data_IF_218106302888
#
_entry.id   IF_218106302888
#
_cell.length_a   1.000
_cell.length_b   1.000
_cell.length_c   1.000
_cell.angle_alpha   90.00
_cell.angle_beta   90.00
_cell.angle_gamma   90.00
#
_symmetry.space_group_name_H-M   'P 1'
#
loop_
_entity.id
_entity.type
_entity.pdbx_description
1 polymer ?
#
# COMPACT_ATOMS: atom_id res chain seq x y z
N UNK A 1 -1.95 18.31 41.55
CA UNK A 1 -1.51 18.90 39.95
C UNK A 1 -1.52 20.12 39.28
N UNK A 2 -0.87 20.86 38.53
CA UNK A 2 -1.41 22.13 37.67
C UNK A 2 -1.75 20.95 36.07
N UNK A 3 -2.81 21.59 35.85
CA UNK A 3 -2.74 21.17 34.09
C UNK A 3 -3.74 22.71 33.87
N UNK A 4 -2.56 22.82 32.31
CA UNK A 4 -3.04 24.05 31.47
C UNK A 4 -4.02 23.62 30.30
N UNK A 5 -5.46 23.87 29.96
CA UNK A 5 -5.89 23.18 28.94
C UNK A 5 -5.62 24.44 27.81
N UNK A 6 -6.22 24.11 26.46
CA UNK A 6 -6.06 24.71 24.96
C UNK A 6 -6.48 26.16 24.92
N UNK A 7 -6.99 26.41 26.06
CA UNK A 7 -7.30 28.11 25.87
C UNK A 7 -6.44 28.27 27.02
N UNK A 8 -5.29 27.90 27.36
CA UNK A 8 -4.64 28.78 28.56
C UNK A 8 -4.74 28.40 30.14
N UNK A 9 -6.09 28.25 30.28
CA UNK A 9 -6.75 28.10 31.40
C UNK A 9 -6.38 27.14 32.73
N UNK A 10 -5.83 27.59 33.75
CA UNK A 10 -5.17 26.96 34.84
C UNK A 10 -6.38 26.58 35.83
N UNK A 11 -5.55 25.21 35.61
CA UNK A 11 -6.87 24.20 36.31
C UNK A 11 -5.87 23.64 37.53
N UNK A 12 -6.63 23.29 38.93
CA UNK A 12 -5.34 23.02 39.67
C UNK A 12 -6.62 21.88 40.58
N UNK A 13 -5.82 20.45 41.01
CA UNK A 13 -6.56 18.84 41.01
C UNK A 13 -6.73 19.27 42.98
N UNK A 14 -8.22 19.27 42.69
CA UNK A 14 -8.28 18.85 44.57
C UNK A 14 -9.00 17.80 44.59
N UNK A 15 -9.10 17.31 46.16
CA UNK A 15 -9.78 16.26 46.71
C UNK A 15 -11.09 16.17 47.12
N UNK A 16 -12.07 15.68 47.03
CA UNK A 16 -13.29 15.69 48.13
C UNK A 16 -12.86 14.97 49.27
N UNK A 17 -14.19 15.11 50.13
CA UNK A 17 -14.29 14.33 51.58
C UNK A 17 -14.00 12.59 51.44
N UNK A 18 -14.70 12.37 49.96
CA UNK A 18 -14.69 11.15 49.77
C UNK A 18 -13.37 10.49 48.68
N UNK A 19 -12.10 11.16 48.51
CA UNK A 19 -11.00 11.11 48.16
C UNK A 19 -11.34 10.85 46.38
N UNK A 20 -12.59 11.16 46.13
CA UNK A 20 -12.55 11.84 44.76
C UNK A 20 -11.95 13.07 44.24
N UNK A 21 -11.21 12.78 42.99
CA UNK A 21 -10.26 14.13 42.39
C UNK A 21 -11.19 14.59 41.69
N UNK A 22 -10.74 16.26 41.58
CA UNK A 22 -11.66 17.19 40.51
C UNK A 22 -10.51 18.18 40.55
N UNK A 23 -10.73 19.03 39.20
CA UNK A 23 -10.22 20.07 38.80
C UNK A 23 -10.76 20.91 39.22
N UNK A 24 -10.31 21.88 39.77
CA UNK A 24 -11.00 23.68 39.92
C UNK A 24 -10.19 24.95 38.91
N UNK A 25 -11.23 25.88 38.44
CA UNK A 25 -10.05 26.53 37.66
C UNK A 25 -9.69 27.77 38.23
N UNK A 26 -8.45 27.80 38.42
CA UNK A 26 -7.95 28.83 39.09
C UNK A 26 -8.79 30.86 39.30
N UNK A 27 -9.52 30.80 38.08
CA UNK A 27 -9.61 31.79 37.82
C UNK A 27 -11.13 32.43 37.71
N UNK A 28 -11.47 31.38 37.43
CA UNK A 28 -13.34 31.19 37.43
C UNK A 28 -13.74 30.65 38.74
N UNK A 29 -13.50 30.22 39.84
CA UNK A 29 -13.18 28.90 40.71
C UNK A 29 -14.34 28.09 40.63
N UNK A 30 -14.78 27.47 39.07
CA UNK A 30 -15.67 26.65 38.14
C UNK A 30 -14.69 25.53 38.55
N UNK A 31 -15.31 24.43 39.02
CA UNK A 31 -15.34 23.05 39.00
C UNK A 31 -15.49 22.28 38.25
N UNK A 32 -14.45 21.31 37.52
CA UNK A 32 -15.05 20.10 36.97
C UNK A 32 -16.24 19.68 37.02
N UNK A 33 -16.99 19.50 37.81
CA UNK A 33 -18.21 19.60 38.31
C UNK A 33 -19.32 20.26 37.29
N UNK A 34 -19.10 21.64 37.63
CA UNK A 34 -19.64 22.87 37.35
C UNK A 34 -19.60 22.46 35.44
N UNK A 35 -18.97 21.86 34.90
CA UNK A 35 -18.78 21.98 33.61
C UNK A 35 -20.02 21.28 33.05
N UNK A 36 -20.94 21.75 32.11
CA UNK A 36 -22.21 20.75 31.52
C UNK A 36 -21.88 19.94 30.52
N UNK A 37 -22.42 18.71 30.45
CA UNK A 37 -21.73 17.31 29.45
C UNK A 37 -21.27 17.90 28.35
N UNK A 38 -21.72 18.86 27.72
CA UNK A 38 -21.19 19.18 25.96
C UNK A 38 -19.14 19.73 26.50
N UNK A 39 -19.17 20.39 27.50
CA UNK A 39 -18.14 20.87 27.71
C UNK A 39 -17.04 20.23 28.62
N UNK A 40 -17.59 19.39 29.21
CA UNK A 40 -16.44 18.02 29.59
C UNK A 40 -15.96 16.66 28.65
N UNK A 41 -16.92 16.81 27.65
CA UNK A 41 -16.30 16.02 26.42
C UNK A 41 -15.31 16.92 25.84
N UNK A 42 -14.87 17.92 25.71
CA UNK A 42 -13.99 19.02 24.93
C UNK A 42 -13.17 18.83 26.45
N UNK A 43 -13.39 19.45 27.16
CA UNK A 43 -12.32 19.14 28.24
C UNK A 43 -10.95 17.94 28.56
N UNK A 44 -11.66 16.46 28.17
CA UNK A 44 -11.07 15.41 28.03
C UNK A 44 -11.30 14.84 29.33
N UNK A 45 -11.64 15.59 30.33
CA UNK A 45 -12.06 14.94 31.96
C UNK A 45 -13.10 13.99 31.96
N UNK A 46 -12.95 12.53 32.06
CA UNK A 46 -13.72 11.42 32.14
C UNK A 46 -14.22 10.97 33.52
N UNK A 47 -15.18 10.86 34.06
CA UNK A 47 -16.31 9.99 34.99
C UNK A 47 -16.92 9.35 34.59
N UNK A 48 -17.76 8.35 35.13
CA UNK A 48 -18.59 7.72 34.49
C UNK A 48 -20.10 8.00 34.88
N UNK A 49 -21.35 7.77 34.18
CA UNK A 49 -22.35 7.58 34.50
C UNK A 49 -23.71 8.85 34.49
N UNK A 50 -24.38 8.90 33.98
CA UNK A 50 -25.79 8.36 34.35
C UNK A 50 -26.96 9.94 33.96
N UNK A 51 -27.32 10.00 32.95
CA UNK A 51 -29.20 10.25 32.79
C UNK A 51 -30.05 11.84 32.94
N UNK A 52 -30.34 11.77 31.67
CA UNK A 52 -31.55 12.43 31.31
C UNK A 52 -31.94 13.91 31.47
N UNK A 53 -32.54 14.52 30.87
CA UNK A 53 -33.62 14.81 30.27
C UNK A 53 -33.99 17.07 30.70
N UNK A 54 -34.11 17.43 29.40
CA UNK A 54 -35.10 18.60 29.43
C UNK A 54 -34.12 20.08 29.66
N UNK A 55 -34.45 20.74 28.75
CA UNK A 55 -35.23 22.60 28.03
C UNK A 55 -34.77 23.66 28.78
N UNK A 56 -34.53 23.87 27.98
CA UNK A 56 -35.47 25.78 27.39
C UNK A 56 -34.56 26.83 28.16
N UNK A 57 -34.32 28.15 26.59
CA UNK A 57 -34.50 29.15 27.05
C UNK A 57 -33.33 30.30 27.05
N UNK A 58 -32.84 31.25 25.92
CA UNK A 58 -31.89 32.31 26.64
C UNK A 58 -32.52 33.73 26.87
N UNK A 59 -31.94 34.71 26.06
CA UNK A 59 -31.38 35.28 25.15
C UNK A 59 -30.12 36.45 25.70
N UNK A 60 -29.45 37.34 24.84
CA UNK A 60 -28.73 38.32 24.75
C UNK A 60 -27.13 38.42 25.36
N UNK A 61 -26.31 39.33 24.93
CA UNK A 61 -26.52 40.49 23.87
C UNK A 61 -24.91 41.04 23.96
N UNK A 62 -24.03 41.54 23.11
CA UNK A 62 -23.22 42.36 22.92
C UNK A 62 -22.25 42.47 24.22
N UNK A 63 -20.75 42.75 23.73
CA UNK A 63 -20.33 44.08 23.07
C UNK A 63 -18.64 43.89 22.40
N UNK A 64 -18.19 44.53 21.59
CA UNK A 64 -17.19 44.44 21.03
C UNK A 64 -15.97 45.54 22.04
N UNK A 65 -14.60 45.10 22.01
CA UNK A 65 -13.67 45.86 21.44
C UNK A 65 -12.59 45.20 20.97
N UNK A 66 -12.07 46.26 19.72
CA UNK A 66 -11.15 46.01 18.85
C UNK A 66 -9.86 46.09 19.68
N UNK A 67 -8.86 45.60 19.47
CA UNK A 67 -7.86 46.37 18.99
C UNK A 67 -7.00 45.65 17.92
N UNK A 68 -6.43 46.33 16.84
CA UNK A 68 -5.74 45.46 15.53
C UNK A 68 -4.18 46.22 15.47
N UNK A 69 -3.67 45.23 15.68
CA UNK A 69 -1.97 45.41 14.77
C UNK A 69 -1.44 44.02 14.39
N UNK A 70 -1.65 43.96 12.98
CA UNK A 70 -0.76 44.11 12.12
C UNK A 70 0.80 42.97 12.33
N UNK A 71 0.23 42.21 11.26
CA UNK A 71 1.49 41.45 10.63
C UNK A 71 0.89 40.32 8.87
N UNK A 72 1.25 41.29 8.24
CA UNK A 72 1.28 40.35 6.81
C UNK A 72 0.54 38.83 6.57
N UNK A 73 -0.69 38.81 6.12
CA UNK A 73 -1.53 37.90 5.77
C UNK A 73 -0.82 37.10 4.58
N UNK A 74 -1.11 35.83 5.12
CA UNK A 74 -0.41 34.45 4.94
C UNK A 74 -1.62 33.62 3.95
N UNK A 75 -2.69 34.52 3.21
CA UNK A 75 -4.23 34.09 3.22
C UNK A 75 -4.71 33.51 2.33
N UNK A 76 -3.70 32.62 1.36
CA UNK A 76 -3.88 31.21 0.68
C UNK A 76 -4.09 30.17 1.28
N UNK A 77 -3.15 30.07 2.47
CA UNK A 77 -2.65 28.92 3.22
C UNK A 77 -3.79 28.48 4.40
N UNK A 78 -4.60 30.10 4.88
CA UNK A 78 -5.52 30.06 5.62
C UNK A 78 -7.13 29.71 5.21
N UNK A 79 -7.35 30.29 4.09
CA UNK A 79 -8.44 30.27 3.34
C UNK A 79 -9.01 28.40 2.84
N UNK A 80 -7.76 27.88 2.61
CA UNK A 80 -8.69 26.62 2.11
C UNK A 80 -8.22 25.43 3.07
N UNK A 81 -8.25 26.43 4.18
CA UNK A 81 -8.44 24.89 5.29
C UNK A 81 -9.48 24.90 6.54
N UNK A 82 -10.00 26.36 6.19
CA UNK A 82 -11.46 27.13 6.99
C UNK A 82 -12.57 25.72 5.97
N UNK A 83 -12.78 24.96 4.79
CA UNK A 83 -13.41 24.59 4.14
C UNK A 83 -13.22 23.31 4.36
N UNK A 84 -12.22 22.59 5.01
CA UNK A 84 -11.89 21.13 4.55
C UNK A 84 -11.65 20.53 6.48
N UNK A 85 -12.88 20.50 6.99
CA UNK A 85 -13.41 19.60 7.95
C UNK A 85 -13.22 18.28 7.43
N UNK A 86 -12.24 17.51 7.57
CA UNK A 86 -11.94 16.29 7.87
C UNK A 86 -13.04 15.88 8.81
N UNK A 87 -14.05 14.51 8.96
CA UNK A 87 -14.51 14.47 9.72
C UNK A 87 -14.08 14.15 11.11
N UNK A 88 -14.32 14.31 12.05
CA UNK A 88 -13.97 14.12 13.64
C UNK A 88 -13.29 13.00 14.06
N UNK A 89 -12.50 12.96 14.57
CA UNK A 89 -11.44 11.60 14.57
C UNK A 89 -12.39 10.31 14.95
N UNK A 90 -12.70 9.49 14.74
CA UNK A 90 -13.19 7.92 14.83
C UNK A 90 -12.92 7.29 16.08
N UNK A 91 -13.48 7.94 17.02
CA UNK A 91 -13.56 7.63 18.60
C UNK A 91 -13.59 6.19 18.66
N UNK A 92 -12.23 5.83 19.39
CA UNK A 92 -11.94 3.95 19.71
C UNK A 92 -12.67 3.00 20.50
N UNK A 93 -13.74 4.03 20.22
CA UNK A 93 -15.03 2.57 20.50
C UNK A 93 -15.34 1.61 19.67
N UNK A 94 -14.57 0.98 19.45
CA UNK A 94 -14.47 -0.49 18.97
C UNK A 94 -16.07 -1.24 19.30
N UNK A 95 -17.19 -0.90 18.68
CA UNK A 95 -18.31 -1.73 18.98
C UNK A 95 -18.56 -2.88 18.70
N UNK A 96 -18.87 -3.54 20.24
CA UNK A 96 -19.85 -4.65 20.47
C UNK A 96 -20.79 -4.97 19.30
N UNK A 97 -21.03 -3.92 18.41
CA UNK A 97 -21.99 -3.98 17.55
C UNK A 97 -21.59 -3.91 15.95
N UNK A 98 -20.94 -4.61 15.21
CA UNK A 98 -20.90 -5.15 14.30
C UNK A 98 -20.90 -4.36 12.68
N UNK A 99 -20.87 -3.37 12.51
CA UNK A 99 -20.68 -2.27 11.43
C UNK A 99 -20.54 -1.11 11.96
N UNK A 100 -19.33 -0.56 11.94
CA UNK A 100 -18.65 0.72 11.33
C UNK A 100 -17.54 0.66 10.52
N UNK A 101 -17.74 0.16 8.92
CA UNK A 101 -17.01 0.63 7.90
C UNK A 101 -16.25 1.91 8.00
N UNK A 102 -15.32 1.84 8.04
CA UNK A 102 -14.89 3.55 7.39
C UNK A 102 -14.22 3.60 6.67
N UNK A 103 -14.95 3.03 5.52
CA UNK A 103 -14.07 2.82 3.73
C UNK A 103 -14.74 4.12 3.46
N UNK A 104 -14.28 4.97 2.71
CA UNK A 104 -14.87 6.01 1.99
C UNK A 104 -15.69 5.10 0.74
N UNK A 105 -17.02 5.98 1.20
CA UNK A 105 -17.85 5.43 0.08
C UNK A 105 -17.80 6.11 -1.60
N UNK A 106 -17.95 5.29 -2.20
CA UNK A 106 -17.69 5.66 -3.40
C UNK A 106 -18.83 6.55 -3.85
N UNK A 107 -19.07 7.16 -5.11
CA UNK A 107 -20.05 8.14 -5.34
C UNK A 107 -21.14 7.19 -5.98
N UNK A 108 -20.89 6.18 -6.34
CA UNK A 108 -21.97 5.19 -7.15
C UNK A 108 -22.20 4.19 -5.97
N UNK A 109 -21.91 4.28 -5.02
CA UNK A 109 -22.32 3.52 -4.05
C UNK A 109 -21.75 1.70 -4.40
N UNK A 110 -20.44 1.54 -4.95
CA UNK A 110 -20.06 0.24 -4.83
C UNK A 110 -18.70 0.70 -3.86
N UNK A 111 -18.50 -0.86 -3.26
CA UNK A 111 -16.95 -0.84 -2.76
C UNK A 111 -15.80 -0.29 -3.92
N UNK A 112 -15.35 0.46 -3.05
CA UNK A 112 -13.96 1.10 -3.58
C UNK A 112 -13.07 -0.46 -3.40
N UNK A 113 -12.10 -0.53 -4.38
CA UNK A 113 -10.82 -1.14 -3.87
C UNK A 113 -9.73 -0.22 -3.79
N UNK A 114 -8.77 -0.38 -2.92
CA UNK A 114 -7.43 -0.14 -3.15
C UNK A 114 -6.44 -1.18 -3.94
N UNK A 115 -6.02 -0.59 -5.13
CA UNK A 115 -4.86 -0.79 -5.77
C UNK A 115 -3.61 -0.45 -5.41
N UNK A 116 -2.63 -1.93 -5.69
CA UNK A 116 -1.46 -1.81 -5.57
C UNK A 116 -1.01 -1.05 -6.64
N UNK A 117 -0.35 -0.02 -6.33
CA UNK A 117 0.70 0.79 -7.93
C UNK A 117 2.31 0.75 -7.41
N UNK A 118 3.27 -0.26 -8.69
CA UNK A 118 4.47 -0.28 -8.13
C UNK A 118 5.65 0.63 -9.04
N UNK A 119 5.91 1.19 -8.52
CA UNK A 119 6.88 2.20 -9.50
C UNK A 119 8.47 1.48 -9.63
N UNK A 120 8.93 1.08 -10.67
CA UNK A 120 9.72 0.08 -11.36
C UNK A 120 10.67 1.36 -11.72
N UNK A 121 12.41 0.99 -11.48
CA UNK A 121 13.00 1.85 -12.10
C UNK A 121 14.07 0.86 -12.82
N UNK A 122 14.34 1.02 -13.69
CA UNK A 122 15.86 0.84 -14.58
C UNK A 122 16.46 1.97 -14.62
N UNK A 123 18.18 1.39 -14.56
CA UNK A 123 18.73 3.00 -14.19
C UNK A 123 19.83 2.58 -15.69
N UNK A 124 19.34 2.22 -16.96
CA UNK A 124 20.60 2.17 -17.70
C UNK A 124 19.85 1.49 -19.10
N UNK A 125 19.16 2.30 -20.15
CA UNK A 125 18.53 4.21 -19.65
C UNK A 125 17.82 4.54 -18.81
N UNK A 126 18.25 5.47 -17.80
CA UNK A 126 17.17 5.86 -16.65
C UNK A 126 15.62 5.94 -17.08
N UNK A 127 14.79 4.99 -16.60
CA UNK A 127 13.27 5.29 -17.19
C UNK A 127 12.75 4.78 -15.87
N UNK A 128 11.42 5.10 -15.49
CA UNK A 128 10.74 4.54 -14.25
C UNK A 128 8.87 4.04 -15.21
N UNK A 129 8.74 2.89 -14.20
CA UNK A 129 7.15 2.18 -15.53
C UNK A 129 6.48 2.27 -13.90
N UNK A 130 5.16 2.93 -14.31
CA UNK A 130 4.12 2.27 -13.42
C UNK A 130 3.44 0.67 -13.68
N UNK A 131 3.17 -0.17 -12.59
CA UNK A 131 2.23 -1.61 -13.06
C UNK A 131 1.62 -1.66 -11.57
N UNK A 132 0.14 -1.96 -12.07
CA UNK A 132 -0.44 -2.65 -11.29
C UNK A 132 -0.20 -3.91 -10.72
N UNK A 133 0.77 -4.75 -11.97
CA UNK A 133 1.00 -6.41 -11.60
C UNK A 133 2.37 -6.85 -11.49
N UNK A 134 2.80 -7.46 -10.80
CA UNK A 134 3.88 -7.97 -10.78
C UNK A 134 4.54 -9.06 -12.23
N UNK A 135 3.43 -9.53 -12.44
CA UNK A 135 3.99 -9.87 -14.03
C UNK A 135 4.78 -9.53 -14.74
N UNK A 136 4.63 -8.21 -14.98
CA UNK A 136 5.26 -6.98 -16.01
C UNK A 136 6.57 -7.29 -15.41
N UNK A 137 6.97 -7.32 -14.31
CA UNK A 137 8.35 -7.27 -13.64
C UNK A 137 8.99 -8.33 -14.36
N UNK A 138 8.46 -9.52 -14.34
CA UNK A 138 8.71 -10.44 -14.87
C UNK A 138 9.60 -10.41 -16.53
N UNK A 139 8.88 -10.37 -16.93
CA UNK A 139 8.92 -9.65 -18.13
C UNK A 139 9.80 -8.49 -18.86
N UNK A 140 10.48 -7.93 -17.77
CA UNK A 140 11.16 -6.72 -17.65
C UNK A 140 12.27 -7.05 -16.60
N UNK A 141 13.21 -7.78 -16.26
CA UNK A 141 14.13 -7.84 -15.41
C UNK A 141 14.76 -6.83 -15.30
N UNK A 142 15.45 -5.92 -16.38
CA UNK A 142 16.24 -4.81 -16.35
C UNK A 142 15.40 -3.66 -15.53
N UNK A 143 14.11 -3.71 -14.45
CA UNK A 143 13.07 -2.86 -13.48
C UNK A 143 13.42 -3.61 -12.28
N UNK A 144 13.83 -2.49 -11.48
CA UNK A 144 13.87 -2.58 -9.94
C UNK A 144 12.52 -1.70 -9.15
N UNK A 145 11.99 -2.80 -8.62
CA UNK A 145 11.37 -2.14 -7.62
C UNK A 145 11.90 -0.69 -6.48
N UNK A 146 11.32 0.57 -7.22
CA UNK A 146 11.76 1.93 -6.05
C UNK A 146 10.48 1.79 -4.84
N UNK A 147 9.76 2.00 -5.45
CA UNK A 147 8.41 2.24 -4.18
C UNK A 147 7.22 1.58 -4.32
N UNK A 148 6.33 1.14 -3.85
CA UNK A 148 4.68 1.24 -3.76
C UNK A 148 3.78 1.66 -2.50
N UNK A 149 2.62 2.33 -3.70
CA UNK A 149 1.48 2.95 -3.10
C UNK A 149 0.45 1.81 -3.18
N UNK A 150 -1.03 2.83 -2.56
CA UNK A 150 -2.10 1.96 -2.55
C UNK A 150 -2.77 3.11 -2.95
N UNK A 151 -4.11 2.98 -4.37
CA UNK A 151 -4.37 4.17 -4.44
C UNK A 151 -5.72 3.65 -5.23
N UNK A 152 -7.33 4.15 -4.62
CA UNK A 152 -8.12 3.81 -5.13
C UNK A 152 -8.62 3.34 -6.73
N UNK A 153 -9.10 2.20 -7.15
CA UNK A 153 -9.70 1.96 -8.28
C UNK A 153 -10.68 2.59 -9.08
N UNK A 154 -11.60 3.17 -7.98
CA UNK A 154 -12.56 4.12 -8.77
C UNK A 154 -12.75 5.59 -7.63
N UNK A 155 -14.02 6.23 -8.02
CA UNK A 155 -13.30 7.56 -7.60
C UNK A 155 -14.32 7.35 -6.27
N UNK A 156 -13.72 7.78 -4.96
CA UNK A 156 -14.41 7.92 -3.38
C UNK A 156 -13.94 9.45 -3.90
N UNK A 157 -15.13 10.36 -2.24
CA UNK A 157 -14.91 11.29 -2.03
C UNK A 157 -13.48 11.86 -1.25
N UNK A 158 -12.84 12.97 -1.97
CA UNK A 158 -11.52 13.97 -1.66
C UNK A 158 -10.54 12.73 -2.52
N UNK A 159 -10.46 12.15 -3.40
CA UNK A 159 -9.97 11.83 -4.50
C UNK A 159 -9.43 12.44 -6.16
N UNK A 160 -8.62 12.51 -6.65
CA UNK A 160 -8.96 13.08 -7.69
C UNK A 160 -8.16 11.71 -8.74
N UNK A 161 -7.99 11.75 -9.88
CA UNK A 161 -7.85 10.99 -11.11
C UNK A 161 -6.64 11.25 -11.53
N UNK A 162 -5.98 10.51 -11.39
CA UNK A 162 -4.74 10.27 -12.10
C UNK A 162 -4.52 9.03 -13.33
N UNK A 163 -3.80 9.36 -14.34
CA UNK A 163 -3.68 8.61 -15.78
C UNK A 163 -2.10 8.46 -15.66
N UNK A 164 -1.97 7.24 -15.71
CA UNK A 164 -0.66 6.69 -16.52
C UNK A 164 -0.66 6.80 -17.86
N UNK A 165 0.07 7.35 -18.23
CA UNK A 165 0.42 7.13 -20.26
C UNK A 165 1.42 6.08 -20.42
N UNK A 166 1.05 5.57 -21.39
CA UNK A 166 2.49 4.35 -21.91
C UNK A 166 3.10 4.88 -23.26
N UNK A 167 4.18 5.13 -23.74
CA UNK A 167 4.74 5.34 -24.56
C UNK A 167 5.69 3.36 -24.91
N UNK A 168 5.72 3.50 -25.88
CA UNK A 168 6.84 2.54 -27.23
C UNK A 168 7.83 3.27 -26.94
N UNK A 169 8.76 1.96 -26.86
CA UNK A 169 10.02 2.01 -26.71
C UNK A 169 11.21 3.54 -27.13
N UNK A 170 11.74 4.27 -26.30
CA UNK A 170 12.33 3.48 -25.12
C UNK A 170 11.30 3.75 -24.01
N UNK A 171 10.81 2.83 -23.64
CA UNK A 171 9.24 2.44 -22.48
C UNK A 171 9.33 3.42 -21.54
N UNK A 172 8.10 4.72 -22.00
CA UNK A 172 8.16 5.68 -21.28
C UNK A 172 6.78 5.43 -20.35
N UNK A 173 6.53 6.18 -19.19
CA UNK A 173 5.80 5.97 -18.75
C UNK A 173 5.29 7.40 -18.27
N UNK A 174 4.25 8.16 -18.29
CA UNK A 174 4.03 9.65 -17.57
C UNK A 174 2.49 9.75 -16.85
N UNK A 175 2.61 10.33 -15.74
CA UNK A 175 1.16 10.18 -15.06
C UNK A 175 0.96 11.50 -15.42
N UNK A 176 -0.40 11.87 -15.28
CA UNK A 176 -0.92 13.03 -15.38
C UNK A 176 -2.00 12.93 -14.39
N UNK A 177 -2.26 14.69 -14.05
CA UNK A 177 -3.51 14.75 -12.80
C UNK A 177 -4.95 15.05 -13.77
N UNK A 178 -5.59 14.56 -13.38
CA UNK A 178 -6.72 15.11 -14.27
C UNK A 178 -7.29 16.95 -14.50
N UNK A 179 -7.71 17.40 -15.62
CA UNK A 179 -8.44 18.08 -15.84
C UNK A 179 -6.77 19.56 -16.30
N UNK A 180 -5.50 19.00 -15.37
CA UNK A 180 -3.73 19.61 -15.55
C UNK A 180 -3.22 19.37 -17.39
N UNK A 181 -3.75 20.14 -17.83
CA UNK A 181 -3.12 20.13 -19.32
C UNK A 181 -1.72 20.62 -19.18
N UNK A 182 -0.70 19.90 -19.25
CA UNK A 182 0.83 20.96 -19.65
C UNK A 182 0.74 21.53 -21.09
N UNK A 183 0.83 22.56 -20.59
CA UNK A 183 1.28 23.50 -21.65
C UNK A 183 2.82 23.20 -22.90
N UNK A 184 3.37 22.25 -22.38
CA UNK A 184 4.64 22.24 -22.96
C UNK A 184 4.23 20.42 -23.57
N UNK A 185 3.80 20.13 -23.84
CA UNK A 185 3.11 18.85 -24.43
C UNK A 185 3.48 18.99 -26.12
N UNK A 186 4.60 18.72 -26.09
CA UNK A 186 5.43 18.71 -27.82
C UNK A 186 5.39 17.89 -28.39
N UNK A 187 5.19 16.67 -27.78
CA UNK A 187 5.51 15.33 -27.84
C UNK A 187 4.09 14.36 -28.45
N UNK A 188 3.56 13.59 -29.36
CA UNK A 188 2.68 13.04 -29.66
C UNK A 188 2.28 11.70 -28.97
N UNK A 189 2.11 12.05 -27.99
CA UNK A 189 1.95 10.44 -27.00
C UNK A 189 1.09 9.79 -27.84
N UNK A 190 0.86 8.86 -28.51
CA UNK A 190 0.13 7.96 -28.40
C UNK A 190 -0.49 6.84 -27.33
N UNK A 191 -2.01 7.06 -26.62
CA UNK A 191 -2.12 6.43 -25.41
C UNK A 191 -2.59 4.71 -26.10
N UNK A 192 -2.00 3.89 -25.29
CA UNK A 192 -1.20 2.64 -25.54
C UNK A 192 -2.96 2.00 -25.55
N UNK A 193 -3.51 1.74 -26.85
CA UNK A 193 -5.25 1.07 -26.38
C UNK A 193 -4.78 -0.02 -25.71
N UNK A 194 -6.08 -0.21 -24.77
CA UNK A 194 -5.70 -1.51 -23.78
C UNK A 194 -5.38 -2.65 -24.37
N UNK A 195 -4.48 -3.36 -24.30
CA UNK A 195 -4.17 -4.82 -24.40
C UNK A 195 -5.55 -5.37 -24.37
N UNK A 196 -5.93 -5.56 -26.04
CA UNK A 196 -6.81 -6.17 -26.22
C UNK A 196 -7.48 -7.81 -25.35
N UNK A 197 -8.28 -8.03 -24.40
CA UNK A 197 -7.95 -9.05 -23.77
C UNK A 197 -8.01 -10.04 -25.12
N UNK A 198 -7.47 -11.25 -24.99
CA UNK A 198 -7.94 -12.31 -25.78
C UNK A 198 -9.19 -13.18 -25.43
N UNK A 199 -9.97 -12.18 -25.88
CA UNK A 199 -11.89 -12.98 -25.80
C UNK A 199 -11.92 -14.53 -26.68
N UNK A 200 -10.20 -15.01 -27.17
CA UNK A 200 -10.29 -15.79 -27.57
C UNK A 200 -10.60 -17.09 -26.84
N UNK A 201 -10.64 -17.12 -25.71
CA UNK A 201 -10.80 -18.39 -24.67
C UNK A 201 -12.27 -18.88 -24.78
N UNK A 202 -12.97 -18.39 -25.47
CA UNK A 202 -14.73 -18.65 -26.24
C UNK A 202 -14.67 -20.24 -27.09
N UNK A 203 -14.00 -20.99 -26.94
CA UNK A 203 -14.82 -22.30 -27.41
C UNK A 203 -13.76 -23.22 -28.45
N UNK A 204 -13.57 -24.25 -28.31
CA UNK A 204 -13.84 -25.70 -29.00
C UNK A 204 -13.71 -26.62 -27.93
N UNK A 205 -14.44 -27.09 -27.41
CA UNK A 205 -14.93 -28.80 -26.89
C UNK A 205 -15.80 -29.38 -28.08
N UNK A 206 -14.79 -29.44 -29.62
CA UNK A 206 -15.82 -29.81 -30.57
C UNK A 206 -14.78 -31.35 -30.61
N UNK A 207 -15.69 -32.52 -30.21
CA UNK A 207 -15.19 -33.83 -30.36
C UNK A 207 -15.25 -34.13 -31.87
N UNK A 208 -14.02 -34.43 -32.30
CA UNK A 208 -14.09 -34.94 -33.75
C UNK A 208 -12.67 -34.83 -34.19
N UNK A 209 -12.62 -36.56 -34.62
CA UNK A 209 -11.31 -37.23 -35.48
C UNK A 209 -12.26 -38.43 -36.52
N UNK A 210 -11.46 -39.28 -37.16
CA UNK A 210 -10.12 -38.67 -37.86
C UNK A 210 -10.58 -39.37 -39.52
N UNK A 211 -9.67 -38.75 -40.21
CA UNK A 211 -9.66 -39.04 -41.58
C UNK A 211 -9.90 -38.58 -43.06
N UNK A 212 -8.49 -38.56 -43.99
CA UNK A 212 -8.44 -38.26 -44.94
C UNK A 212 -7.63 -37.12 -45.83
N UNK A 213 -6.29 -37.81 -45.55
CA UNK A 213 -5.51 -38.37 -46.81
C UNK A 213 -5.61 -37.04 -48.31
N UNK A 214 -4.35 -36.80 -48.85
CA UNK A 214 -3.90 -36.44 -50.21
C UNK A 214 -3.87 -34.87 -50.49
N UNK A 215 -2.72 -34.87 -50.76
CA UNK A 215 -2.18 -34.11 -52.42
C UNK A 215 -3.12 -33.03 -53.25
N UNK A 216 -2.37 -31.84 -53.58
CA UNK A 216 -2.09 -31.52 -54.75
C UNK A 216 -1.57 -29.77 -54.54
N UNK A 217 -0.09 -29.36 -54.79
CA UNK A 217 0.33 -28.91 -56.08
C UNK A 217 -0.15 -27.36 -56.57
N UNK A 218 0.83 -26.19 -56.51
CA UNK A 218 1.13 -25.20 -57.46
C UNK A 218 -0.19 -24.22 -58.20
N UNK A 219 -0.40 -23.12 -57.65
CA UNK A 219 0.04 -22.34 -58.88
C UNK A 219 -0.97 -20.73 -58.49
N UNK A 220 -0.27 -19.71 -59.11
CA UNK A 220 -0.04 -18.60 -59.13
C UNK A 220 -1.17 -17.51 -59.32
N UNK A 221 -1.36 -16.38 -58.79
CA UNK A 221 -1.64 -15.65 -59.23
C UNK A 221 -3.35 -15.07 -59.69
N UNK A 222 -3.54 -13.56 -59.51
CA UNK A 222 -4.44 -13.15 -59.71
C UNK A 222 -4.82 -11.29 -59.12
N UNK A 223 -4.14 -10.47 -59.72
CA UNK A 223 -4.36 -9.29 -59.84
C UNK A 223 -5.74 -8.54 -60.18
N UNK A 224 -6.72 -7.74 -59.77
CA UNK A 224 -7.46 -6.90 -59.66
C UNK A 224 -7.78 -5.83 -58.77
N UNK A 225 -7.12 -4.62 -59.40
CA UNK A 225 -7.56 -3.51 -60.24
C UNK A 225 -8.98 -3.16 -59.82
N UNK A 226 -9.71 -1.84 -59.45
CA UNK A 226 -10.51 -0.92 -59.22
C UNK A 226 -11.99 -0.76 -58.82
N UNK A 227 -11.76 0.41 -57.88
CA UNK A 227 -13.26 0.26 -57.48
C UNK A 227 -13.39 1.64 -57.03
N UNK A 228 -13.37 2.95 -57.87
CA UNK A 228 -13.60 4.48 -57.21
C UNK A 228 -15.41 4.48 -56.94
N UNK A 229 -15.34 4.83 -56.11
CA UNK A 229 -16.31 5.11 -55.08
C UNK A 229 -16.48 6.56 -54.72
N UNK A 230 -17.05 7.41 -55.45
CA UNK A 230 -16.95 8.88 -55.23
C UNK A 230 -18.32 8.70 -54.64
N UNK A 231 -17.93 8.82 -52.95
CA UNK A 231 -20.07 9.17 -52.72
C UNK A 231 -19.60 10.54 -51.60
N UNK A 232 -20.23 11.93 -52.19
CA UNK A 232 -19.80 13.05 -51.17
C UNK A 232 -20.87 12.74 -50.01
N UNK A 233 -20.71 13.39 -48.85
CA UNK A 233 -22.39 13.49 -47.83
C UNK A 233 -21.61 14.40 -46.63
N UNK A 234 -21.06 15.67 -46.46
CA UNK A 234 -22.27 16.66 -46.04
C UNK A 234 -21.73 16.36 -44.21
N UNK A 235 -21.63 17.50 -43.43
CA UNK A 235 -21.36 18.29 -42.63
C UNK A 235 -22.43 16.60 -41.11
N UNK A 236 -21.44 16.83 -40.88
CA UNK A 236 -21.38 15.96 -39.17
C UNK A 236 -20.62 16.75 -38.13
N UNK A 237 -21.14 17.75 -37.08
CA UNK A 237 -20.98 18.47 -36.46
C UNK A 237 -19.91 17.37 -35.39
N UNK A 238 -18.92 17.95 -35.13
CA UNK A 238 -18.30 18.04 -33.66
C UNK A 238 -18.74 17.32 -32.53
N UNK A 239 -18.91 16.24 -32.18
CA UNK A 239 -19.10 15.29 -31.16
C UNK A 239 -17.93 14.66 -31.16
N UNK A 240 -16.49 15.86 -30.99
CA UNK A 240 -15.75 14.73 -30.61
C UNK A 240 -15.35 14.78 -29.11
N UNK A 241 -15.88 12.82 -28.99
CA UNK A 241 -15.97 12.41 -28.00
C UNK A 241 -14.52 12.10 -27.84
N UNK A 242 -13.77 12.40 -26.92
CA UNK A 242 -12.63 11.95 -26.30
C UNK A 242 -13.09 10.46 -25.60
N UNK A 243 -13.07 9.20 -27.08
CA UNK A 243 -12.64 8.02 -26.73
C UNK A 243 -11.44 7.77 -25.87
N UNK A 244 -10.88 8.65 -24.83
CA UNK A 244 -10.04 8.24 -24.06
C UNK A 244 -9.91 6.83 -23.90
N UNK A 245 -8.45 6.18 -24.41
CA UNK A 245 -8.40 4.52 -23.82
C UNK A 245 -8.63 4.59 -22.41
N UNK A 246 -8.94 3.19 -22.24
CA UNK A 246 -8.97 2.42 -21.42
C UNK A 246 -7.71 2.56 -20.22
N UNK A 247 -6.96 3.76 -20.75
CA UNK A 247 -5.37 3.79 -20.02
C UNK A 247 -5.88 3.45 -18.60
N UNK A 248 -4.84 2.69 -18.13
CA UNK A 248 -4.96 2.47 -16.57
C UNK A 248 -4.13 3.96 -15.80
N UNK A 249 -5.05 3.87 -14.70
CA UNK A 249 -5.17 5.27 -14.10
C UNK A 249 -5.76 4.70 -12.53
N UNK A 250 -5.77 5.87 -11.88
CA UNK A 250 -5.66 5.76 -10.40
C UNK A 250 -6.14 6.70 -9.53
N UNK A 251 -7.29 6.87 -8.63
CA UNK A 251 -7.55 7.54 -7.80
C UNK A 251 -7.04 7.85 -6.00
N UNK A 252 -6.21 9.26 -5.88
CA UNK A 252 -5.38 9.34 -5.10
C UNK A 252 -6.03 10.30 -4.51
N UNK A 253 -5.11 11.11 -3.30
CA UNK A 253 -5.35 12.15 -2.37
C UNK A 253 -4.92 13.53 -3.09
N UNK A 254 -5.63 14.39 -3.65
CA UNK A 254 -4.52 15.48 -4.05
C UNK A 254 -4.32 16.39 -2.54
N UNK A 255 -4.89 16.19 -0.84
CA UNK A 255 -4.04 17.08 -0.38
C UNK A 255 -4.02 15.60 1.01
N UNK A 256 -3.46 16.44 1.78
CA UNK A 256 -2.61 15.71 3.05
C UNK A 256 -4.03 15.03 3.94
N UNK A 257 -4.32 13.33 3.82
CA UNK A 257 -4.87 12.84 4.60
C UNK A 257 -3.77 11.97 5.61
N UNK A 258 -4.84 11.86 7.08
CA UNK A 258 -4.09 11.73 7.94
C UNK A 258 -3.42 9.82 7.63
N UNK A 259 -2.06 9.98 7.97
CA UNK A 259 -1.22 9.14 7.27
C UNK A 259 -1.08 8.73 6.38
N UNK A 260 -0.77 9.66 5.35
CA UNK A 260 -0.86 9.55 4.07
C UNK A 260 0.58 10.18 3.61
N UNK A 261 0.90 9.62 2.80
CA UNK A 261 2.53 9.76 2.37
C UNK A 261 2.60 11.02 1.10
N UNK A 262 3.25 11.95 1.18
CA UNK A 262 3.84 12.68 -0.30
C UNK A 262 4.32 11.56 -1.13
N UNK A 263 3.54 12.18 -2.06
CA UNK A 263 4.65 11.27 -3.70
C UNK A 263 4.50 12.49 -4.80
N UNK A 264 5.56 12.67 -4.66
CA UNK A 264 6.36 13.76 -5.88
C UNK A 264 5.83 13.35 -7.41
N UNK A 265 5.59 13.99 -8.15
CA UNK A 265 5.94 13.65 -9.54
C UNK A 265 6.89 14.74 -10.02
N UNK A 266 8.52 14.21 -10.49
CA UNK A 266 8.92 15.47 -11.09
C UNK A 266 9.55 14.61 -12.55
N UNK A 267 10.40 15.71 -13.46
CA UNK A 267 10.14 15.83 -14.62
C UNK A 267 11.46 16.24 -15.21
N UNK A 268 12.26 15.24 -16.28
CA UNK A 268 12.99 15.85 -16.75
C UNK A 268 13.31 15.89 -18.32
N UNK A 269 13.72 17.05 -19.26
CA UNK A 269 13.29 17.18 -21.06
C UNK A 269 14.34 16.93 -21.24
N UNK A 270 15.58 15.97 -20.86
CA UNK A 270 16.75 15.84 -21.32
C UNK A 270 17.43 14.00 -21.02
N UNK A 271 16.66 13.32 -21.37
CA UNK A 271 15.83 13.05 -22.19
C UNK A 271 14.40 13.26 -21.87
N UNK A 272 12.83 13.17 -22.14
CA UNK A 272 11.62 13.63 -21.47
C UNK A 272 11.50 12.44 -20.27
N UNK A 273 11.49 12.39 -19.28
CA UNK A 273 11.67 11.15 -18.29
C UNK A 273 10.54 11.79 -16.93
N UNK A 274 9.76 10.97 -16.57
CA UNK A 274 8.72 11.32 -15.27
C UNK A 274 9.92 10.15 -14.15
N UNK A 275 9.45 10.73 -13.07
CA UNK A 275 9.77 9.81 -11.67
C UNK A 275 8.84 10.44 -10.46
N UNK A 276 8.31 9.21 -9.95
CA UNK A 276 7.82 9.32 -8.48
C UNK A 276 8.85 9.09 -7.51
N UNK A 277 8.92 10.52 -6.87
CA UNK A 277 9.90 10.55 -5.45
C UNK A 277 9.18 10.84 -4.00
N UNK A 278 9.48 9.97 -2.99
CA UNK A 278 8.90 10.78 -1.84
C UNK A 278 10.19 12.20 -0.99
N UNK A 279 11.24 12.68 -1.92
CA UNK A 279 11.94 13.10 -2.02
C UNK A 279 11.59 14.72 -1.45
N UNK A 280 11.33 15.49 -0.82
CA UNK A 280 10.83 16.88 -0.23
C UNK A 280 11.03 17.95 -1.33
N UNK A 281 12.70 17.80 -2.16
CA UNK A 281 13.14 18.64 -2.95
C UNK A 281 13.18 17.78 -3.99
N UNK A 282 12.85 18.30 -5.31
CA UNK A 282 13.69 17.64 -6.67
C UNK A 282 15.08 17.63 -6.85
N UNK A 283 15.45 16.25 -7.32
CA UNK A 283 16.99 16.20 -8.04
C UNK A 283 17.46 16.98 -8.94
N UNK A 284 18.64 17.49 -8.64
CA UNK A 284 19.47 18.54 -10.14
C UNK A 284 19.06 18.03 -11.56
N UNK A 285 18.29 18.96 -12.08
CA UNK A 285 17.92 18.80 -13.31
C UNK A 285 16.85 18.21 -13.16
N UNK A 286 15.70 17.89 -12.59
CA UNK A 286 14.29 17.51 -12.31
C UNK A 286 13.46 18.63 -12.26
N UNK A 287 12.05 18.64 -12.41
CA UNK A 287 11.19 19.71 -12.26
C UNK A 287 9.75 19.30 -11.53
N UNK A 288 9.60 19.58 -10.68
CA UNK A 288 8.08 19.44 -9.81
C UNK A 288 7.04 19.42 -10.51
N UNK A 289 6.67 18.78 -10.75
CA UNK A 289 5.09 18.56 -11.67
C UNK A 289 3.72 18.91 -10.81
N UNK A 290 3.66 18.07 -9.73
CA UNK A 290 2.14 18.32 -8.84
C UNK A 290 2.83 16.78 -7.71
N UNK A 291 1.93 17.30 -6.77
CA UNK A 291 2.32 15.88 -5.61
C UNK A 291 0.87 15.69 -5.29
N UNK A 292 0.84 14.43 -4.87
CA UNK A 292 -0.33 13.80 -4.58
C UNK A 292 0.01 12.81 -3.28
N UNK A 293 -1.01 12.12 -2.43
CA UNK A 293 -1.18 11.74 -1.56
C UNK A 293 -1.66 10.41 -1.57
N UNK A 294 -0.91 9.26 -1.13
CA UNK A 294 -1.25 7.78 -0.98
C UNK A 294 -0.63 7.33 0.01
N UNK A 295 -1.56 5.92 0.27
CA UNK A 295 -0.93 5.30 1.49
C UNK A 295 0.58 4.26 1.43
N UNK A 296 1.49 4.46 2.08
CA UNK A 296 2.55 3.85 1.59
C UNK A 296 2.44 2.41 2.36
N UNK A 297 2.77 1.01 1.32
CA UNK A 297 2.78 -0.21 1.78
C UNK A 297 4.09 -0.55 1.42
N UNK A 298 4.69 -1.96 2.16
CA UNK A 298 6.22 -2.65 2.15
C UNK A 298 5.51 -4.11 2.09
N UNK A 299 6.52 -4.73 1.13
CA UNK A 299 6.37 -6.28 1.10
C UNK A 299 6.91 -6.78 2.50
N UNK A 300 6.56 -7.52 2.81
CA UNK A 300 6.72 -8.81 3.95
C UNK A 300 6.91 -9.59 3.06
N UNK A 301 8.06 -10.70 3.46
CA UNK A 301 8.27 -11.81 3.14
C UNK A 301 8.43 -12.66 4.44
N UNK A 302 7.52 -13.73 4.71
CA UNK A 302 7.39 -15.08 5.41
C UNK A 302 8.44 -15.82 5.30
N UNK A 303 9.41 -16.51 6.09
CA UNK A 303 10.84 -17.05 5.51
C UNK A 303 10.34 -18.23 6.63
N UNK A 304 10.71 -19.50 6.10
CA UNK A 304 10.38 -20.72 7.07
C UNK A 304 11.68 -21.34 7.20
N UNK A 305 12.13 -22.19 7.95
CA UNK A 305 13.32 -22.58 8.12
C UNK A 305 13.33 -24.10 7.75
N UNK A 306 14.21 -24.55 6.56
CA UNK A 306 13.88 -25.93 6.58
C UNK A 306 14.60 -26.90 6.95
N UNK A 307 15.69 -26.17 8.54
CA UNK A 307 15.83 -27.29 9.41
C UNK A 307 15.13 -27.54 10.69
N UNK A 308 15.17 -28.25 11.32
CA UNK A 308 14.80 -28.47 12.81
C UNK A 308 15.39 -28.06 13.65
N UNK A 309 14.89 -26.87 14.48
CA UNK A 309 13.36 -26.67 14.79
C UNK A 309 12.85 -25.90 13.45
N UNK A 310 11.31 -26.02 13.73
CA UNK A 310 10.99 -25.36 12.48
C UNK A 310 10.54 -23.72 13.14
N UNK A 311 11.12 -22.94 12.59
CA UNK A 311 11.07 -21.37 12.72
C UNK A 311 10.43 -20.89 11.65
N UNK A 312 9.89 -19.52 11.62
CA UNK A 312 9.22 -18.63 10.76
C UNK A 312 10.12 -17.27 11.48
N UNK A 313 10.93 -16.52 9.77
CA UNK A 313 10.93 -15.38 10.28
C UNK A 313 10.16 -14.02 9.13
N UNK A 314 9.83 -13.14 9.69
CA UNK A 314 9.30 -11.99 8.59
C UNK A 314 10.27 -11.00 8.28
N UNK A 315 10.74 -11.11 6.81
CA UNK A 315 11.74 -9.92 6.16
C UNK A 315 10.62 -9.03 5.66
N UNK A 316 10.78 -7.55 6.21
CA UNK A 316 10.91 -6.35 5.22
C UNK A 316 11.19 -6.11 4.25
N UNK A 317 10.75 -6.09 2.78
CA UNK A 317 11.46 -5.37 1.42
C UNK A 317 10.58 -5.85 0.66
N UNK A 318 11.10 -4.99 -0.88
CA UNK A 318 10.88 -5.20 -1.99
C UNK A 318 11.29 -6.55 -2.55
N UNK A 319 12.54 -6.54 -1.90
CA UNK A 319 13.85 -8.13 -2.26
C UNK A 319 14.33 -8.32 -1.21
N UNK A 320 14.18 -10.08 -1.82
CA UNK A 320 14.60 -11.22 -0.51
C UNK A 320 15.59 -11.31 -1.09
N UNK A 321 16.98 -11.48 -0.32
CA UNK A 321 18.42 -12.29 -0.26
C UNK A 321 18.11 -13.28 -0.44
N UNK A 322 18.50 -14.28 -1.10
CA UNK A 322 18.69 -15.90 -1.24
C UNK A 322 19.19 -15.77 1.06
N UNK A 323 18.78 -17.14 1.46
CA UNK A 323 19.38 -17.14 2.77
C UNK A 323 19.40 -18.81 2.78
N UNK A 324 21.05 -19.68 3.16
CA UNK A 324 20.79 -20.71 3.40
C UNK A 324 19.82 -21.47 4.36
N UNK A 325 18.98 -22.68 3.88
CA UNK A 325 18.40 -23.25 5.30
C UNK A 325 17.05 -22.29 5.07
N UNK A 326 16.37 -21.57 4.16
CA UNK A 326 15.54 -20.62 4.35
C UNK A 326 14.54 -20.42 3.12
N UNK A 327 12.97 -21.16 2.93
CA UNK A 327 12.57 -20.35 2.02
C UNK A 327 11.40 -20.05 2.19
N UNK A 328 11.32 -18.85 1.03
CA UNK A 328 9.90 -18.48 0.99
C UNK A 328 8.71 -19.04 1.17
N UNK A 329 7.73 -18.82 2.36
CA UNK A 329 6.28 -19.67 2.18
C UNK A 329 5.18 -19.01 1.90
N UNK A 330 5.55 -17.48 2.28
CA UNK A 330 4.10 -16.69 1.65
C UNK A 330 4.58 -15.25 1.58
N UNK A 331 4.45 -14.26 0.38
CA UNK A 331 4.32 -12.82 0.83
C UNK A 331 2.87 -12.10 0.61
N UNK A 332 3.12 -10.60 1.51
CA UNK A 332 1.70 -9.65 1.33
C UNK A 332 2.45 -8.47 1.87
N UNK A 333 1.42 -7.56 1.20
CA UNK A 333 1.51 -6.32 1.23
C UNK A 333 1.29 -5.59 2.26
N UNK A 334 1.38 -4.30 3.56
CA UNK A 334 0.81 -4.31 4.49
C UNK A 334 1.23 -2.49 4.70
N UNK A 335 0.42 -1.85 5.12
CA UNK A 335 0.63 -0.43 5.12
C UNK A 335 1.83 -0.34 6.55
N UNK A 336 2.39 0.52 6.24
CA UNK A 336 3.85 1.62 6.79
C UNK A 336 3.28 2.17 8.28
N UNK A 337 1.97 2.46 7.96
CA UNK A 337 1.38 3.34 9.06
C UNK A 337 -0.13 2.95 9.37
N UNK A 338 -0.57 3.73 10.33
CA UNK A 338 -2.01 3.19 10.40
C UNK A 338 -3.02 3.45 9.53
N UNK A 339 -3.79 3.10 8.68
CA UNK A 339 -4.68 3.90 7.66
C UNK A 339 -6.20 3.31 8.62
N UNK A 340 -7.20 4.62 8.11
CA UNK A 340 -8.43 3.97 8.74
C UNK A 340 -8.98 2.78 8.44
N UNK A 341 -9.62 2.49 9.79
CA UNK A 341 -9.98 0.96 10.21
C UNK A 341 -9.14 -0.07 10.15
N UNK A 342 -7.34 0.15 9.52
CA UNK A 342 -6.43 -0.97 10.49
C UNK A 342 -5.63 -0.76 11.72
N UNK A 343 -5.12 -2.32 12.04
CA UNK A 343 -4.78 -1.81 13.48
C UNK A 343 -3.28 -2.18 13.35
N UNK A 344 -2.20 -1.42 14.27
CA UNK A 344 -1.37 -2.01 13.99
C UNK A 344 -0.84 -3.91 14.92
N UNK A 345 -0.12 -3.75 13.76
CA UNK A 345 0.38 -5.67 14.42
C UNK A 345 2.38 -5.00 14.49
N UNK A 346 2.69 -5.66 15.61
CA UNK A 346 4.46 -6.01 15.65
C UNK A 346 5.07 -7.25 15.35
N UNK A 347 5.97 -7.25 14.35
CA UNK A 347 6.79 -8.69 14.23
C UNK A 347 8.03 -8.27 15.57
N UNK A 348 8.24 -9.33 16.64
CA UNK A 348 9.18 -9.28 17.49
C UNK A 348 10.00 -10.71 17.25
N UNK A 349 11.64 -9.97 17.62
CA UNK A 349 12.34 -12.07 17.35
C UNK A 349 13.00 -11.93 18.55
N UNK A 350 13.22 -13.24 19.26
CA UNK A 350 14.09 -13.73 20.04
C UNK A 350 15.54 -14.79 19.57
N UNK A 351 16.20 -15.19 19.92
CA UNK A 351 17.33 -15.90 19.64
C UNK A 351 17.88 -16.50 20.74
N UNK A 352 16.73 -17.75 21.18
CA UNK A 352 17.05 -18.61 22.17
C UNK A 352 16.18 -20.29 22.21
N UNK A 353 16.83 -20.98 22.42
CA UNK A 353 18.15 -21.40 21.25
C UNK A 353 17.64 -21.93 19.88
N UNK A 354 16.88 -21.20 19.37
CA UNK A 354 16.54 -21.54 18.03
C UNK A 354 15.78 -19.77 17.58
N UNK A 355 15.63 -19.35 16.81
CA UNK A 355 14.71 -17.96 16.05
C UNK A 355 13.33 -18.53 17.03
N UNK A 356 12.98 -17.24 17.44
CA UNK A 356 11.12 -17.51 17.75
C UNK A 356 10.86 -16.13 17.23
N UNK A 357 9.80 -15.94 16.69
CA UNK A 357 8.74 -14.89 16.23
C UNK A 357 7.70 -14.98 16.90
N UNK A 358 7.13 -13.44 17.41
CA UNK A 358 6.21 -13.20 17.99
C UNK A 358 5.37 -12.69 17.40
N UNK A 359 3.91 -12.46 17.29
CA UNK A 359 3.75 -10.97 16.34
C UNK A 359 2.32 -11.32 17.15
N UNK A 360 1.87 -10.15 17.38
CA UNK A 360 1.04 -9.40 18.55
C UNK A 360 0.63 -7.79 17.79
N UNK A 361 -0.94 -7.68 18.81
CA UNK A 361 -1.07 -5.90 18.62
C UNK A 361 -0.70 -5.47 19.48
N UNK A 362 -0.34 -5.90 20.49
CA UNK A 362 0.83 -5.40 21.55
C UNK A 362 2.45 -5.63 21.38
N UNK A 363 3.40 -4.90 20.93
CA UNK A 363 4.99 -4.70 22.04
C UNK A 363 4.99 -5.07 23.29
N UNK A 364 6.21 -5.86 23.21
CA UNK A 364 6.34 -6.71 24.33
C UNK A 364 8.29 -6.42 24.62
N UNK A 365 8.09 -5.61 26.11
CA UNK A 365 9.57 -5.57 26.65
C UNK A 365 10.17 -6.92 26.48
N UNK A 366 9.87 -8.18 26.13
CA UNK A 366 10.30 -9.48 26.60
C UNK A 366 11.26 -9.60 25.27
N UNK A 367 10.74 -9.30 23.96
CA UNK A 367 11.37 -9.47 22.70
C UNK A 367 11.59 -8.44 21.91
N UNK A 368 12.60 -8.70 20.95
CA UNK A 368 13.88 -7.83 20.07
C UNK A 368 12.45 -7.57 19.32
N UNK A 369 12.00 -6.09 18.86
CA UNK A 369 11.25 -5.60 18.26
C UNK A 369 11.70 -4.86 16.81
N UNK A 370 11.36 -6.10 15.52
CA UNK A 370 12.04 -5.59 14.25
C UNK A 370 11.39 -4.69 13.86
N UNK A 371 10.15 -5.31 13.34
CA UNK A 371 9.12 -4.54 12.50
C UNK A 371 7.44 -4.41 13.13
N UNK A 372 6.74 -3.42 13.00
CA UNK A 372 5.65 -3.19 12.93
C UNK A 372 5.12 -2.58 11.09
N UNK A 373 3.89 -3.44 11.11
CA UNK A 373 2.98 -3.12 10.35
C UNK A 373 1.51 -2.46 10.60
N UNK A 374 0.50 -1.85 9.66
CA UNK A 374 -0.27 -1.71 9.82
C UNK A 374 -0.85 -3.13 8.74
N UNK A 375 -2.96 -3.50 9.49
CA UNK A 375 -3.68 -3.93 8.53
C UNK A 375 -4.61 -4.12 8.71
N UNK A 376 -5.67 -4.98 8.35
CA UNK A 376 -7.33 -4.57 8.41
C UNK A 376 -7.87 -5.82 9.58
N UNK A 377 -8.39 -5.82 10.62
CA UNK A 377 -8.80 -7.08 11.02
C UNK A 377 -10.56 -7.63 10.51
N UNK A 378 -10.73 -6.78 9.40
CA UNK A 378 -11.65 -7.27 8.64
C UNK A 378 -11.45 -7.40 6.91
N UNK A 379 -12.34 -8.20 6.66
CA UNK A 379 -11.66 -8.48 5.19
C UNK A 379 -12.68 -6.89 4.07
N UNK A 380 -11.35 -6.71 3.28
CA UNK A 380 -11.39 -5.68 2.69
C UNK A 380 -11.24 -6.14 0.86
N UNK A 381 -11.65 -5.39 0.20
CA UNK A 381 -11.67 -5.83 -1.21
C UNK A 381 -9.91 -5.70 -1.74
N UNK A 382 -9.47 -7.26 -2.18
CA UNK A 382 -8.60 -7.59 -2.66
C UNK A 382 -7.38 -7.85 -2.18
N UNK A 383 -8.20 -7.92 -0.50
CA UNK A 383 -6.77 -8.58 1.03
C UNK A 383 -7.61 -9.83 0.87
N UNK A 384 -6.58 -11.19 1.26
CA UNK A 384 -6.66 -12.33 1.82
C UNK A 384 -6.33 -12.30 2.94
N UNK A 385 -7.33 -12.97 3.76
CA UNK A 385 -7.11 -13.62 5.37
C UNK A 385 -5.66 -14.36 5.33
N UNK A 386 -4.96 -14.08 6.47
CA UNK A 386 -3.73 -14.41 7.24
C UNK A 386 -3.85 -14.41 8.67
N UNK A 387 -3.91 -15.91 9.07
CA UNK A 387 -3.91 -16.17 10.37
C UNK A 387 -2.49 -16.32 11.03
N UNK A 388 -2.62 -15.87 11.97
CA UNK A 388 -1.76 -15.69 13.06
C UNK A 388 -1.77 -17.04 13.98
N UNK A 389 -0.74 -18.29 13.95
CA UNK A 389 -0.81 -19.56 14.31
C UNK A 389 0.22 -18.94 15.75
N UNK A 390 -0.48 -20.12 16.81
CA UNK A 390 1.01 -19.88 18.07
C UNK A 390 0.87 -21.22 18.65
N UNK A 391 2.09 -21.39 19.04
CA UNK A 391 1.91 -22.61 20.18
C UNK A 391 2.23 -22.25 21.32
N UNK A 392 1.15 -22.94 22.01
CA UNK A 392 1.15 -22.95 23.73
C UNK A 392 1.76 -23.68 24.56
N UNK A 393 2.13 -25.01 23.49
CA UNK A 393 3.26 -25.74 24.24
C UNK A 393 4.03 -26.88 23.75
N UNK A 394 5.25 -26.23 24.03
CA UNK A 394 6.30 -26.97 23.52
C UNK A 394 5.72 -28.86 23.79
N UNK A 395 6.01 -29.11 22.75
CA UNK A 395 5.93 -30.71 22.54
C UNK A 395 6.96 -31.58 23.45
N UNK A 396 7.84 -31.00 23.85
CA UNK A 396 8.79 -31.14 25.37
C UNK A 396 8.54 -30.46 26.45
N UNK A 397 7.34 -31.44 27.23
CA UNK A 397 6.79 -30.91 28.80
C UNK A 397 7.64 -30.49 30.08
N UNK A 398 8.83 -30.90 29.15
CA UNK A 398 10.07 -30.35 30.49
C UNK A 398 10.68 -29.17 30.73
N UNK A 399 10.04 -28.02 29.64
CA UNK A 399 10.74 -26.89 28.80
C UNK A 399 9.72 -26.20 28.54
N UNK A 400 8.81 -25.00 29.61
CA UNK A 400 8.19 -23.75 29.11
C UNK A 400 9.15 -23.23 28.30
N UNK A 401 9.01 -23.49 26.59
CA UNK A 401 9.52 -22.50 25.70
C UNK A 401 8.36 -21.87 25.90
N UNK A 402 8.78 -20.18 24.98
CA UNK A 402 8.66 -19.40 25.23
C UNK A 402 6.99 -19.62 24.11
N UNK A 403 6.19 -18.93 23.48
CA UNK A 403 5.12 -18.28 22.70
C UNK A 403 6.04 -18.45 21.49
N UNK A 404 6.29 -19.21 20.28
CA UNK A 404 6.00 -19.38 18.82
C UNK A 404 5.07 -18.97 17.84
N UNK A 405 4.89 -18.05 17.08
CA UNK A 405 4.16 -17.36 16.06
C UNK A 405 4.62 -18.28 14.58
N UNK A 406 3.34 -17.91 13.60
CA UNK A 406 3.66 -18.45 12.82
C UNK A 406 2.90 -17.71 11.65
N UNK A 407 3.10 -17.10 10.51
CA UNK A 407 1.56 -16.82 9.51
C UNK A 407 1.15 -17.59 8.56
N UNK A 408 -0.06 -18.43 8.23
CA UNK A 408 -0.30 -19.06 7.25
C UNK A 408 -1.66 -18.65 6.57
N UNK A 409 -1.88 -19.15 5.75
CA UNK A 409 -2.89 -19.25 4.71
C UNK A 409 -4.25 -20.18 4.85
N UNK A 410 -3.47 -21.89 5.42
CA UNK A 410 -4.32 -22.52 5.84
C UNK A 410 -4.38 -23.30 7.27
N UNK A 411 -5.55 -22.95 7.85
CA UNK A 411 -6.08 -23.44 9.21
C UNK A 411 -4.47 -24.47 9.78
N UNK A 412 -4.88 -24.18 11.48
CA UNK A 412 -3.80 -24.74 12.57
C UNK A 412 -4.05 -25.93 12.06
N UNK A 413 -2.84 -26.65 12.22
CA UNK A 413 -3.04 -28.10 12.24
C UNK A 413 -1.57 -28.63 13.50
N UNK A 414 -1.94 -29.75 14.24
CA UNK A 414 -0.87 -30.18 15.45
C UNK A 414 -0.87 -29.49 16.37
N UNK A 415 0.18 -28.95 16.90
CA UNK A 415 0.34 -28.47 18.18
C UNK A 415 0.18 -26.81 18.05
N UNK A 416 -0.81 -26.46 16.98
CA UNK A 416 -0.83 -24.78 16.82
C UNK A 416 -2.15 -24.58 16.54
N UNK A 417 -2.11 -23.33 17.74
CA UNK A 417 -3.44 -22.89 17.68
C UNK A 417 -3.43 -21.62 16.97
N UNK A 418 -4.87 -21.00 16.84
CA UNK A 418 -5.47 -20.07 15.72
C UNK A 418 -4.96 -18.81 16.82
N UNK A 419 -4.29 -17.91 16.86
CA UNK A 419 -4.28 -17.07 18.16
C UNK A 419 -5.20 -15.47 17.71
N UNK A 420 -4.67 -15.26 16.06
CA UNK A 420 -6.28 -14.24 15.67
C UNK A 420 -5.76 -14.03 14.09
N UNK A 421 -6.39 -13.41 13.11
CA UNK A 421 -6.71 -12.97 11.56
C UNK A 421 -6.40 -11.57 11.61
N UNK A 422 -6.05 -11.38 10.55
CA UNK A 422 -5.57 -9.91 9.96
C UNK A 422 -6.05 -10.41 8.47
N UNK A 423 -5.92 -9.33 7.84
CA UNK A 423 -6.33 -9.01 6.13
C UNK A 423 -5.21 -8.10 5.68
N UNK A 424 -4.29 -8.66 4.86
CA UNK A 424 -3.41 -8.17 3.95
C UNK A 424 -3.56 -8.38 2.46
N UNK A 425 -2.58 -7.36 1.77
CA UNK A 425 -2.77 -7.75 0.13
C UNK A 425 -1.87 -8.87 -0.05
N UNK A 426 -2.55 -9.46 -0.71
CA UNK A 426 -1.08 -10.46 -1.45
C UNK A 426 -0.17 -9.94 -2.18
N UNK A 427 0.57 -10.63 -2.12
CA UNK A 427 2.44 -10.85 -2.76
C UNK A 427 2.78 -11.56 -3.64
N UNK A 428 3.39 -11.63 -4.77
CA UNK A 428 3.77 -12.71 -5.26
C UNK A 428 5.20 -13.41 -4.23
N UNK A 429 5.22 -14.56 -4.25
CA UNK A 429 6.26 -15.50 -3.29
C UNK A 429 7.60 -15.32 -4.43
N UNK A 430 8.76 -14.58 -3.70
CA UNK A 430 9.87 -14.73 -4.39
C UNK A 430 10.58 -15.83 -4.26
N UNK A 431 10.19 -17.10 -5.67
CA UNK A 431 10.91 -18.57 -5.32
C UNK A 431 12.80 -18.31 -4.77
N UNK A 432 12.94 -18.23 -4.10
CA UNK A 432 14.63 -18.75 -4.02
C UNK A 432 14.40 -19.92 -4.63
N UNK A 433 15.36 -19.91 -5.84
CA UNK A 433 16.60 -20.73 -6.26
C UNK A 433 16.89 -21.67 -4.95
N UNK A 434 16.51 -22.86 -5.28
CA UNK A 434 16.91 -24.23 -4.60
C UNK A 434 18.20 -23.74 -4.93
N UNK A 435 19.58 -23.73 -3.63
CA UNK A 435 20.89 -24.26 -3.74
C UNK A 435 21.05 -24.94 -4.59
N UNK A 436 21.37 -25.05 -5.77
CA UNK A 436 22.39 -26.43 -6.33
C UNK A 436 22.94 -26.85 -5.10
N UNK A 437 22.54 -27.99 -4.70
CA UNK A 437 23.16 -28.92 -4.18
C UNK A 437 24.42 -28.68 -4.04
N UNK A 438 25.18 -28.21 -3.11
CA UNK A 438 26.55 -28.16 -3.22
C UNK A 438 27.61 -29.45 -3.75
N UNK A 439 26.91 -30.59 -3.43
CA UNK A 439 27.26 -32.22 -4.06
C UNK A 439 27.27 -31.58 -5.58
N UNK A 440 26.60 -30.99 -6.17
CA UNK A 440 26.68 -30.85 -7.47
C UNK A 440 28.08 -29.89 -7.89
N UNK A 441 27.89 -28.87 -7.34
CA UNK A 441 29.26 -28.00 -7.25
C UNK A 441 30.41 -28.98 -7.39
N UNK A 442 30.70 -29.91 -6.85
CA UNK A 442 32.19 -30.48 -6.50
C UNK A 442 31.58 -31.21 -8.35
N UNK A 443 30.97 -31.90 -8.59
CA UNK A 443 30.64 -32.52 -10.03
C UNK A 443 31.48 -31.75 -11.10
N UNK A 444 30.84 -30.40 -10.99
CA UNK A 444 31.20 -29.56 -11.97
C UNK A 444 32.97 -29.01 -11.83
N UNK A 445 33.26 -28.70 -10.69
CA UNK A 445 34.99 -28.76 -10.27
C UNK A 445 36.07 -29.67 -10.48
N UNK A 446 35.56 -30.77 -10.75
CA UNK A 446 35.93 -32.15 -10.84
C UNK A 446 36.40 -32.21 -12.08
N UNK A 447 35.63 -31.55 -13.36
CA UNK A 447 35.73 -32.16 -14.92
C UNK A 447 36.99 -31.28 -15.59
N UNK A 448 37.93 -30.00 -14.57
CA UNK A 448 38.68 -29.62 -15.27
C UNK A 448 40.06 -30.24 -14.96
N UNK A 449 40.56 -31.14 -14.42
CA UNK A 449 41.51 -31.66 -14.05
C UNK A 449 42.30 -33.51 -14.73
N UNK A 450 41.85 -33.27 -15.77
CA UNK A 450 42.50 -34.38 -16.55
C UNK A 450 43.37 -34.16 -17.76
N UNK A 451 44.82 -34.37 -17.36
CA UNK A 451 46.01 -34.73 -18.13
C UNK A 451 46.55 -33.98 -19.49
N UNK A 452 46.98 -32.82 -19.20
CA UNK A 452 48.43 -32.62 -20.34
C UNK A 452 49.31 -33.37 -19.58
N UNK A 453 49.46 -34.60 -20.22
CA UNK A 453 50.69 -35.54 -19.89
C UNK A 453 51.90 -35.12 -20.77
N UNK A 454 53.10 -34.40 -20.14
CA UNK A 454 54.00 -34.03 -20.00
C UNK A 454 54.93 -35.29 -20.33
N UNK A 455 55.48 -35.95 -21.70
CA UNK A 455 56.25 -36.84 -21.97
C UNK A 455 57.85 -36.30 -21.67
N UNK A 456 58.50 -36.29 -20.90
CA UNK A 456 60.01 -35.93 -21.35
C UNK A 456 60.74 -37.19 -20.53
N UNK A 457 61.31 -37.67 -21.31
CA UNK A 457 62.66 -38.58 -21.78
C UNK A 457 62.78 -39.89 -20.87
N UNK A 458 63.77 -40.38 -21.05
CA UNK A 458 65.44 -40.03 -21.06
C UNK A 458 66.12 -40.86 -21.82
N UNK A 459 67.69 -39.96 -22.11
CA UNK A 459 68.35 -40.87 -22.65
C UNK A 459 69.07 -41.88 -22.84
N UNK A 460 69.69 -42.22 -23.95
CA UNK A 460 70.45 -43.18 -24.30
C UNK A 460 71.17 -43.66 -25.76
#
# INVERSE_FOLDING_TARGET
MQYEDSKGDLWVEEQDDDGDVYFVNADTMESSWDLGTDERLASGIYHPSGGDDDALIGPYSSSQTLEAESSISSSWRDEVLVGFQVPQEVSEAVGRAGSAHIWPRTVDGRPSRLERWDVLKASDPYREHFSTGEAWRLEHPEFEPKLCFYAFDTAVEHVERYWVEEAEAPFRCRLQRDGLKFSRDIATWEARAPAKKNDNDKGNSGVGSPGGDLDGDEHWGGEGVGGDGRGGGVGGDGGGGNGGGDGAGFFAFPLVVHNSHAHHVDWTSGPDRYQITQDSEPEWGWTRLFTFFAYAASKYHVLETTQAPLAQKIVKGNFLTPEPGWKCVLAFFAFNDMVPGSNRYYIEEKDEPHLRTRIGMEASCRWDARHSFAAFDVPVPGSCALDVHYTIRSTDSLNPYPEQCRISLKDPWGSWEQKFRFYAFPAEQVLLSPELDSDTQDVLSGSQSRSAGDESGPHG
#
